data_IF_831014399136
#
_entry.id   IF_831014399136
#
_cell.length_a   1.000
_cell.length_b   1.000
_cell.length_c   1.000
_cell.angle_alpha   90.00
_cell.angle_beta   90.00
_cell.angle_gamma   90.00
#
_symmetry.space_group_name_H-M   'P 1'
#
loop_
_entity.id
_entity.type
_entity.pdbx_description
1 polymer ?
#
# COMPACT_ATOMS: atom_id res chain seq x y z
N UNK A 1 9.42 52.90 35.30
CA UNK A 1 8.72 53.37 34.78
C UNK A 1 8.24 51.64 34.24
N UNK A 2 7.05 51.46 35.03
CA UNK A 2 6.28 50.26 34.95
C UNK A 2 6.11 49.57 33.77
N UNK A 3 6.52 48.71 33.61
CA UNK A 3 6.21 47.56 32.13
C UNK A 3 4.88 47.15 31.85
N UNK A 4 4.22 47.78 30.63
CA UNK A 4 3.09 47.17 30.46
C UNK A 4 3.47 46.36 28.90
N UNK A 5 3.53 45.03 29.29
CA UNK A 5 3.75 44.13 28.33
C UNK A 5 2.06 43.54 28.69
N UNK A 6 1.06 44.32 28.08
CA UNK A 6 -0.18 43.49 28.00
C UNK A 6 0.12 42.21 28.05
N UNK A 7 -0.37 41.23 28.27
CA UNK A 7 -0.84 39.93 28.34
C UNK A 7 -2.03 39.27 27.27
N UNK A 8 -1.66 38.38 26.52
CA UNK A 8 -2.27 38.26 24.76
C UNK A 8 -3.30 37.59 25.80
N UNK A 9 -4.65 38.00 25.38
CA UNK A 9 -6.05 37.85 25.66
C UNK A 9 -6.13 36.37 25.92
N UNK A 10 -6.45 35.30 26.22
CA UNK A 10 -6.61 34.15 27.14
C UNK A 10 -8.21 34.38 26.45
N UNK A 11 -8.14 33.36 24.83
CA UNK A 11 -9.37 32.99 24.17
C UNK A 11 -9.56 33.16 22.77
N UNK A 12 -8.21 33.79 22.16
CA UNK A 12 -7.90 33.94 20.60
C UNK A 12 -7.73 32.41 20.60
N UNK A 13 -7.95 31.73 19.75
CA UNK A 13 -7.57 30.45 18.85
C UNK A 13 -6.68 30.96 17.86
N UNK A 14 -5.88 30.47 17.86
CA UNK A 14 -4.42 30.46 16.99
C UNK A 14 -5.03 30.85 16.02
N UNK A 15 -5.11 31.69 15.00
CA UNK A 15 -5.40 31.80 13.77
C UNK A 15 -5.29 30.29 12.47
N UNK A 16 -5.79 29.85 12.04
CA UNK A 16 -6.04 28.73 11.79
C UNK A 16 -4.94 28.76 10.71
N UNK A 17 -3.85 28.56 10.68
CA UNK A 17 -2.43 28.53 9.53
C UNK A 17 -3.28 28.10 8.04
N UNK A 18 -3.20 28.86 7.14
CA UNK A 18 -4.09 28.96 5.43
C UNK A 18 -3.65 27.18 5.29
N UNK A 19 -2.76 26.23 5.42
CA UNK A 19 -2.39 24.93 5.22
C UNK A 19 -3.47 24.20 6.06
N UNK A 20 -3.68 24.27 7.16
CA UNK A 20 -4.59 23.30 8.04
C UNK A 20 -6.22 24.10 7.61
N UNK A 21 -6.45 25.10 7.15
CA UNK A 21 -7.45 25.53 6.45
C UNK A 21 -7.64 24.95 5.57
N UNK A 22 -7.03 24.73 4.08
CA UNK A 22 -6.69 24.08 3.25
C UNK A 22 -6.62 22.80 3.37
N UNK A 23 -6.33 21.88 4.11
CA UNK A 23 -6.07 20.45 4.40
C UNK A 23 -7.42 20.04 4.87
N UNK A 24 -8.23 21.00 5.82
CA UNK A 24 -9.62 20.67 6.42
C UNK A 24 -10.50 20.93 5.35
N UNK A 25 -10.52 21.93 4.23
CA UNK A 25 -11.61 22.00 3.02
C UNK A 25 -11.31 20.73 2.11
N UNK A 26 -10.02 20.67 1.86
CA UNK A 26 -9.67 18.95 0.89
C UNK A 26 -9.74 18.03 1.52
N UNK A 27 -9.90 17.93 2.80
CA UNK A 27 -10.70 16.62 3.52
C UNK A 27 -12.02 16.84 3.23
N UNK A 28 -12.48 18.02 3.43
CA UNK A 28 -13.74 17.58 3.62
C UNK A 28 -14.52 16.96 1.85
N UNK A 29 -13.60 18.23 0.71
CA UNK A 29 -14.17 17.71 -0.70
C UNK A 29 -13.58 16.94 -1.72
N UNK A 30 -12.91 16.23 -1.13
CA UNK A 30 -11.85 15.04 -1.98
C UNK A 30 -12.58 14.42 -2.79
N UNK A 31 -13.23 13.60 -1.67
CA UNK A 31 -13.90 12.57 -2.75
C UNK A 31 -14.90 13.25 -3.86
N UNK A 32 -15.58 14.61 -3.94
CA UNK A 32 -16.50 15.14 -4.67
C UNK A 32 -15.68 16.31 -6.10
N UNK A 33 -14.32 16.60 -5.83
CA UNK A 33 -13.80 17.72 -6.47
C UNK A 33 -13.28 16.98 -7.69
N UNK A 34 -13.87 17.62 -9.12
CA UNK A 34 -13.83 17.54 -10.05
C UNK A 34 -12.41 17.84 -10.56
N UNK A 35 -12.06 19.26 -10.00
CA UNK A 35 -10.50 19.95 -10.11
C UNK A 35 -9.18 18.78 -9.48
N UNK A 36 -9.51 18.61 -8.47
CA UNK A 36 -8.14 17.60 -7.94
C UNK A 36 -8.34 16.82 -8.92
N UNK A 37 -9.32 15.68 -9.02
CA UNK A 37 -9.50 14.51 -10.43
C UNK A 37 -8.62 14.78 -11.76
N UNK A 38 -8.85 16.52 -12.06
CA UNK A 38 -8.26 16.78 -12.97
C UNK A 38 -6.77 17.22 -13.10
N UNK A 39 -6.54 17.65 -12.17
CA UNK A 39 -5.13 17.70 -11.52
C UNK A 39 -3.82 16.51 -11.18
N UNK A 40 -4.88 15.32 -11.18
CA UNK A 40 -4.19 14.07 -10.91
C UNK A 40 -4.18 13.91 -9.65
N UNK A 41 -4.42 14.55 -8.60
CA UNK A 41 -4.18 14.27 -7.44
C UNK A 41 -5.34 13.52 -6.70
N UNK A 42 -4.58 12.27 -6.59
CA UNK A 42 -5.41 11.31 -6.08
C UNK A 42 -5.53 11.48 -4.93
N UNK A 43 -6.61 11.39 -4.45
CA UNK A 43 -7.70 11.41 -2.97
C UNK A 43 -7.46 10.47 -2.14
N UNK A 44 -7.02 10.12 -0.78
CA UNK A 44 -7.36 9.76 -0.03
C UNK A 44 -8.49 8.59 -0.25
N UNK A 45 -9.26 7.54 -0.51
CA UNK A 45 -9.90 6.88 -0.73
C UNK A 45 -10.81 7.01 -1.82
N UNK A 46 -10.51 7.33 -3.09
CA UNK A 46 -10.73 6.99 -4.21
C UNK A 46 -9.70 5.66 -4.78
N UNK A 47 -9.75 4.87 -4.14
CA UNK A 47 -9.61 3.64 -5.12
C UNK A 47 -10.78 3.07 -5.84
N UNK A 48 -10.90 2.91 -6.84
CA UNK A 48 -12.02 2.77 -7.56
C UNK A 48 -12.43 1.42 -7.37
N UNK A 49 -13.96 0.87 -7.84
CA UNK A 49 -14.13 -0.26 -7.14
C UNK A 49 -13.98 -1.30 -8.26
N UNK A 50 -13.59 -0.47 -9.64
CA UNK A 50 -12.61 -1.60 -10.60
C UNK A 50 -11.03 -1.63 -10.04
N UNK A 51 -10.39 -0.59 -9.39
CA UNK A 51 -8.85 -1.03 -9.30
C UNK A 51 -9.10 -2.05 -7.65
N UNK A 52 -9.64 -1.95 -6.74
CA UNK A 52 -10.10 -2.55 -5.84
C UNK A 52 -10.00 -3.86 -6.07
N UNK A 53 -11.35 -4.20 -7.20
CA UNK A 53 -11.06 -5.93 -8.09
C UNK A 53 -10.32 -6.18 -8.37
N UNK A 54 -9.68 -5.31 -9.00
CA UNK A 54 -7.95 -5.99 -9.50
C UNK A 54 -6.66 -5.84 -9.22
N UNK A 55 -7.01 -5.35 -7.85
CA UNK A 55 -6.32 -5.06 -6.47
C UNK A 55 -6.35 -6.88 -6.07
N UNK A 56 -7.27 -7.40 -5.84
CA UNK A 56 -7.84 -8.65 -5.40
C UNK A 56 -7.47 -9.83 -6.23
N UNK A 57 -8.23 -9.46 -7.67
CA UNK A 57 -7.85 -10.25 -8.55
C UNK A 57 -6.42 -10.79 -8.67
N UNK A 58 -5.09 -9.85 -8.73
CA UNK A 58 -3.93 -9.96 -8.98
C UNK A 58 -3.38 -10.58 -7.33
N UNK A 59 -4.16 -10.58 -6.66
CA UNK A 59 -3.61 -10.94 -5.11
C UNK A 59 -3.88 -12.43 -5.25
N UNK A 60 -5.18 -12.94 -6.13
CA UNK A 60 -5.15 -14.56 -6.13
C UNK A 60 -4.19 -14.94 -6.80
N UNK A 61 -3.89 -14.52 -8.09
CA UNK A 61 -2.78 -14.67 -9.05
C UNK A 61 -1.73 -15.06 -8.20
N UNK A 62 -1.53 -14.53 -7.97
CA UNK A 62 0.35 -14.27 -6.98
C UNK A 62 0.10 -15.83 -5.78
N UNK A 63 -0.85 -15.84 -5.19
CA UNK A 63 -1.37 -16.79 -4.21
C UNK A 63 -1.63 -18.32 -5.44
N UNK A 64 -2.01 -18.42 -6.33
CA UNK A 64 -2.03 -19.63 -7.23
C UNK A 64 -0.62 -19.67 -7.50
N UNK A 65 0.01 -18.81 -8.51
CA UNK A 65 1.31 -19.01 -9.02
C UNK A 65 2.61 -19.46 -7.57
N UNK A 66 2.09 -18.79 -6.71
CA UNK A 66 3.52 -19.35 -5.74
C UNK A 66 3.45 -20.91 -4.72
N UNK A 67 1.85 -21.39 -4.96
CA UNK A 67 1.57 -22.69 -4.59
C UNK A 67 1.88 -23.81 -5.80
N UNK A 68 1.77 -23.54 -6.93
CA UNK A 68 2.24 -23.74 -8.19
C UNK A 68 3.52 -24.11 -8.07
N UNK A 69 4.57 -22.97 -8.13
CA UNK A 69 5.86 -22.85 -8.01
C UNK A 69 6.49 -23.61 -6.57
N UNK A 70 5.45 -23.72 -5.71
CA UNK A 70 6.05 -24.72 -4.55
C UNK A 70 5.83 -25.93 -4.64
N UNK A 71 4.64 -26.59 -5.55
CA UNK A 71 4.65 -27.72 -5.77
C UNK A 71 5.49 -28.60 -6.79
N UNK A 72 6.07 -27.00 -7.99
CA UNK A 72 7.09 -27.65 -9.00
C UNK A 72 8.62 -28.23 -8.34
N UNK A 73 8.80 -27.26 -7.24
CA UNK A 73 9.83 -27.26 -6.49
C UNK A 73 10.26 -28.59 -5.80
N UNK A 74 8.81 -28.85 -5.04
CA UNK A 74 8.63 -30.49 -4.68
C UNK A 74 9.06 -31.67 -5.52
N UNK A 75 8.23 -31.20 -6.35
CA UNK A 75 8.76 -32.39 -7.56
C UNK A 75 10.38 -32.54 -8.14
N UNK A 76 10.85 -31.36 -8.37
CA UNK A 76 11.70 -31.18 -9.08
C UNK A 76 12.88 -31.78 -7.80
N UNK A 77 12.88 -31.51 -6.36
CA UNK A 77 13.68 -32.46 -5.35
C UNK A 77 13.66 -34.03 -5.45
N UNK A 78 12.06 -33.96 -5.31
CA UNK A 78 12.32 -35.66 -5.69
C UNK A 78 12.56 -36.51 -6.67
N UNK A 79 12.80 -35.83 -7.61
CA UNK A 79 13.22 -36.49 -8.90
C UNK A 79 14.44 -36.43 -9.17
N UNK A 80 15.49 -35.16 -8.68
CA UNK A 80 16.82 -34.92 -8.09
C UNK A 80 17.35 -35.80 -6.94
N UNK A 81 16.32 -36.43 -5.92
CA UNK A 81 16.56 -37.14 -5.16
C UNK A 81 16.79 -38.53 -5.99
N UNK A 82 15.88 -39.04 -6.74
CA UNK A 82 15.92 -40.25 -6.97
C UNK A 82 17.03 -40.71 -8.28
N UNK A 83 17.27 -39.35 -8.99
CA UNK A 83 18.62 -39.05 -10.03
C UNK A 83 19.66 -39.74 -9.60
N UNK A 84 20.13 -38.80 -7.88
CA UNK A 84 21.55 -39.52 -6.84
C UNK A 84 21.15 -40.67 -6.56
N UNK A 85 20.04 -41.43 -6.52
CA UNK A 85 19.99 -42.21 -6.03
C UNK A 85 20.80 -43.99 -7.12
N UNK A 86 19.96 -43.08 -8.24
CA UNK A 86 19.92 -44.44 -9.27
C UNK A 86 21.70 -43.87 -10.44
N UNK A 87 21.97 -42.54 -9.56
CA UNK A 87 23.67 -42.25 -10.13
C UNK A 87 24.13 -43.24 -9.43
N UNK A 88 24.37 -43.04 -7.98
CA UNK A 88 24.90 -43.95 -6.45
C UNK A 88 24.90 -45.43 -7.15
N UNK A 89 23.69 -46.01 -7.26
CA UNK A 89 23.40 -47.58 -7.76
C UNK A 89 24.49 -47.73 -8.96
N UNK A 90 24.41 -47.25 -9.81
CA UNK A 90 24.94 -47.10 -11.25
C UNK A 90 27.03 -47.03 -11.00
N UNK A 91 26.93 -46.05 -10.06
CA UNK A 91 28.73 -46.40 -9.61
C UNK A 91 28.70 -47.05 -8.58
N UNK A 92 28.11 -47.92 -8.10
CA UNK A 92 28.53 -48.75 -7.25
C UNK A 92 28.41 -50.61 -7.23
N UNK A 93 28.31 -50.50 -9.29
CA UNK A 93 28.37 -51.75 -9.54
C UNK A 93 29.64 -51.61 -11.03
#
# INVERSE_FOLDING_TARGET
MENMLAQPAEGLETPRSSTEIVSKVLSQTSAASTFLKNAGLQTPGSKSARSVAREAQLQEQLQAEKTWADLLQQELDTLKKKGEETEDALAKT
#
